data_IF_096537094784
#
_entry.id   IF_096537094784
#
_cell.length_a   1.000
_cell.length_b   1.000
_cell.length_c   1.000
_cell.angle_alpha   90.00
_cell.angle_beta   90.00
_cell.angle_gamma   90.00
#
_symmetry.space_group_name_H-M   'P 1'
#
loop_
_entity.id
_entity.type
_entity.pdbx_description
1 polymer ?
#
# COMPACT_ATOMS: atom_id res chain seq x y z
N UNK A 1 -26.49 11.32 -22.14
CA UNK A 1 -27.16 11.28 -20.60
C UNK A 1 -26.56 9.93 -20.16
N UNK A 2 -26.83 8.70 -20.24
CA UNK A 2 -26.52 7.70 -19.40
C UNK A 2 -24.78 7.27 -18.81
N UNK A 3 -23.97 8.17 -20.00
CA UNK A 3 -22.24 7.78 -19.49
C UNK A 3 -22.44 8.85 -18.46
N UNK A 4 -22.62 9.95 -18.32
CA UNK A 4 -22.39 10.92 -17.25
C UNK A 4 -23.02 10.70 -15.96
N UNK A 5 -24.55 9.67 -16.08
CA UNK A 5 -25.01 9.03 -15.10
C UNK A 5 -24.41 7.82 -14.51
N UNK A 6 -23.67 7.26 -15.40
CA UNK A 6 -22.86 6.50 -14.37
C UNK A 6 -22.10 6.79 -13.97
N UNK A 7 -21.10 7.51 -14.71
CA UNK A 7 -19.95 8.38 -13.60
C UNK A 7 -20.27 9.22 -12.56
N UNK A 8 -21.27 9.53 -12.07
CA UNK A 8 -21.92 9.86 -11.19
C UNK A 8 -22.40 8.87 -10.10
N UNK A 9 -22.87 7.86 -10.45
CA UNK A 9 -23.22 6.68 -9.21
C UNK A 9 -22.04 6.16 -9.23
N UNK A 10 -20.64 5.69 -9.73
CA UNK A 10 -19.66 5.30 -9.26
C UNK A 10 -19.07 6.53 -8.53
N UNK A 11 -19.32 7.46 -8.44
CA UNK A 11 -18.74 8.78 -7.97
C UNK A 11 -19.19 8.43 -6.53
N UNK A 12 -20.17 8.76 -6.23
CA UNK A 12 -21.25 8.02 -4.88
C UNK A 12 -21.08 7.09 -4.12
N UNK A 13 -20.82 5.92 -5.10
CA UNK A 13 -20.35 4.62 -4.31
C UNK A 13 -19.13 4.58 -3.51
N UNK A 14 -18.26 5.14 -4.66
CA UNK A 14 -16.96 5.22 -3.38
C UNK A 14 -16.62 5.83 -2.77
N UNK A 15 -17.58 7.25 -2.89
CA UNK A 15 -17.52 8.01 -1.74
C UNK A 15 -18.25 7.63 -0.48
N UNK A 16 -19.20 6.92 -0.61
CA UNK A 16 -19.58 6.21 0.59
C UNK A 16 -19.44 4.51 0.95
N UNK A 17 -18.32 3.85 0.39
CA UNK A 17 -17.63 2.96 0.78
C UNK A 17 -17.09 2.47 2.11
N UNK A 18 -17.62 2.45 2.77
CA UNK A 18 -17.32 1.59 4.27
C UNK A 18 -15.96 0.86 4.35
N UNK A 19 -15.62 0.44 3.09
CA UNK A 19 -14.41 -0.11 2.96
C UNK A 19 -13.06 0.36 2.82
N UNK A 20 -13.77 1.88 1.45
CA UNK A 20 -12.41 2.03 0.99
C UNK A 20 -11.40 2.67 2.51
N UNK A 21 -11.37 3.14 3.03
CA UNK A 21 -10.63 3.82 4.03
C UNK A 21 -9.26 2.65 4.61
N UNK A 22 -10.21 0.94 5.46
CA UNK A 22 -9.99 0.18 5.61
C UNK A 22 -9.10 -0.38 4.74
N UNK A 23 -9.54 -0.67 2.99
CA UNK A 23 -8.39 -1.09 2.32
C UNK A 23 -7.72 -0.13 2.00
N UNK A 24 -7.52 1.18 2.06
CA UNK A 24 -6.33 1.87 1.61
C UNK A 24 -5.51 1.96 2.73
N UNK A 25 -5.59 1.71 4.13
CA UNK A 25 -4.94 1.11 5.51
C UNK A 25 -3.91 0.35 5.40
N UNK A 26 -4.65 -0.96 4.66
CA UNK A 26 -4.15 -2.05 4.60
C UNK A 26 -3.06 -2.02 3.88
N UNK A 27 -3.34 -1.07 2.17
CA UNK A 27 -2.04 -1.13 1.15
C UNK A 27 -1.00 -0.37 2.24
N UNK A 28 -1.11 0.87 2.61
CA UNK A 28 -0.04 1.86 3.65
C UNK A 28 0.19 0.89 4.42
N UNK A 29 -0.21 -0.13 5.23
CA UNK A 29 0.63 -0.99 5.94
C UNK A 29 1.23 -2.07 5.58
N UNK A 30 1.18 -2.58 4.27
CA UNK A 30 1.97 -3.35 3.17
C UNK A 30 2.80 -2.73 3.17
N UNK A 31 3.00 -1.46 2.16
CA UNK A 31 3.85 -0.89 2.11
C UNK A 31 4.95 -0.24 2.52
N UNK A 32 4.25 0.02 4.22
CA UNK A 32 5.09 0.16 5.26
C UNK A 32 6.34 -1.23 5.41
N UNK A 33 5.37 -2.29 5.63
CA UNK A 33 6.32 -3.45 6.34
C UNK A 33 7.32 -4.31 4.86
N UNK A 34 7.05 -3.91 3.57
CA UNK A 34 7.96 -4.08 2.50
C UNK A 34 8.87 -3.28 2.90
N UNK A 35 8.58 -2.32 3.07
CA UNK A 35 9.94 -1.15 3.19
C UNK A 35 10.81 -1.53 4.19
N UNK A 36 10.50 -1.80 5.54
CA UNK A 36 11.11 -2.41 6.69
C UNK A 36 12.09 -3.56 5.99
N UNK A 37 11.04 -4.60 5.86
CA UNK A 37 11.63 -5.48 5.17
C UNK A 37 13.07 -5.40 4.91
N UNK A 38 13.02 -4.66 3.79
CA UNK A 38 14.25 -4.50 2.48
C UNK A 38 15.39 -3.71 3.38
N UNK A 39 14.97 -2.83 4.22
CA UNK A 39 15.98 -2.46 5.13
C UNK A 39 16.83 -3.31 6.10
N UNK A 40 16.26 -4.06 6.80
CA UNK A 40 16.08 -4.95 7.46
C UNK A 40 16.82 -6.32 6.64
N UNK A 41 16.80 -6.59 5.73
CA UNK A 41 17.80 -7.55 4.17
C UNK A 41 18.50 -7.05 3.92
N UNK A 42 19.16 -5.22 3.65
CA UNK A 42 20.19 -4.31 3.48
C UNK A 42 20.85 -4.63 4.90
N UNK A 43 20.52 -4.49 5.51
CA UNK A 43 21.07 -4.30 6.93
C UNK A 43 21.84 -5.76 7.33
N UNK A 44 21.19 -6.71 7.10
CA UNK A 44 21.64 -8.54 7.55
C UNK A 44 23.19 -8.20 6.29
N UNK A 45 22.82 -7.89 5.04
CA UNK A 45 23.63 -8.54 4.11
C UNK A 45 24.99 -7.33 4.07
N UNK A 46 24.78 -6.16 4.80
CA UNK A 46 25.92 -5.11 5.13
C UNK A 46 26.97 -6.11 6.27
N UNK A 47 25.77 -6.53 7.25
CA UNK A 47 26.86 -7.33 7.88
C UNK A 47 27.74 -8.23 7.83
N UNK A 48 27.16 -9.47 6.79
CA UNK A 48 27.85 -10.44 6.48
C UNK A 48 28.99 -9.88 6.06
N UNK A 49 29.12 -9.01 4.90
CA UNK A 49 29.78 -8.67 4.34
C UNK A 49 31.03 -7.89 4.97
N UNK A 50 30.56 -7.37 6.13
CA UNK A 50 31.72 -6.77 6.98
C UNK A 50 32.25 -7.97 7.87
N UNK A 51 32.08 -9.07 8.11
CA UNK A 51 31.91 -9.74 9.26
C UNK A 51 33.19 -10.92 8.19
N UNK A 52 32.83 -10.60 6.79
CA UNK A 52 34.12 -11.13 5.71
C UNK A 52 35.23 -10.55 5.75
N UNK A 53 35.36 -9.14 5.87
CA UNK A 53 36.89 -8.45 6.00
C UNK A 53 37.67 -8.72 7.27
#
# INVERSE_FOLDING_TARGET
ERLRSLETSFSEYRQTNQFADAVSAISGIVHQYMTLQMTEAVREAVQIQTDRL
#
